data_IF_687096461926
#
_entry.id   IF_687096461926
#
_cell.length_a   1.000
_cell.length_b   1.000
_cell.length_c   1.000
_cell.angle_alpha   90.00
_cell.angle_beta   90.00
_cell.angle_gamma   90.00
#
_symmetry.space_group_name_H-M   'P 1'
#
loop_
_entity.id
_entity.type
_entity.pdbx_description
1 polymer ?
#
# COMPACT_ATOMS: atom_id res chain seq x y z
N UNK A 1 1.32 8.97 2.36
CA UNK A 1 0.00 8.14 2.02
C UNK A 1 -0.14 9.20 0.52
N UNK A 2 -0.40 10.46 0.67
CA UNK A 2 -0.24 11.33 -0.39
C UNK A 2 0.76 11.17 -1.42
N UNK A 3 1.71 10.93 -0.91
CA UNK A 3 3.26 10.81 -1.77
C UNK A 3 3.03 9.40 -2.85
N UNK A 4 2.52 8.23 -1.94
CA UNK A 4 2.14 6.96 -2.63
C UNK A 4 1.10 7.04 -3.79
N UNK A 5 -0.05 8.04 -3.51
CA UNK A 5 -0.77 8.24 -4.74
C UNK A 5 -0.31 8.90 -5.46
N UNK A 6 0.79 9.79 -5.49
CA UNK A 6 1.30 11.11 -6.37
C UNK A 6 2.40 9.95 -7.29
N UNK A 7 2.98 9.28 -6.52
CA UNK A 7 4.47 8.38 -7.34
C UNK A 7 3.60 7.14 -8.12
N UNK A 8 2.57 6.62 -7.81
CA UNK A 8 1.77 5.49 -8.39
C UNK A 8 0.49 6.02 -9.17
N UNK A 9 0.18 7.03 -9.46
CA UNK A 9 -1.12 7.61 -9.65
C UNK A 9 -1.37 7.23 -11.40
N UNK A 10 0.10 6.49 -12.57
CA UNK A 10 -0.90 6.01 -13.48
C UNK A 10 -0.63 5.13 -13.50
N UNK A 11 -0.24 4.15 -12.68
CA UNK A 11 -0.18 2.47 -12.22
C UNK A 11 -1.87 2.30 -11.65
N UNK A 12 -2.07 3.00 -10.53
CA UNK A 12 -3.15 2.75 -10.21
C UNK A 12 -4.57 2.98 -10.85
N UNK A 13 -4.42 4.48 -11.34
CA UNK A 13 -5.36 4.53 -12.37
C UNK A 13 -5.16 3.17 -13.80
N UNK A 14 -4.18 2.66 -14.36
CA UNK A 14 -3.99 1.69 -14.76
C UNK A 14 -4.96 0.39 -14.84
N UNK A 15 -4.57 -0.19 -13.44
CA UNK A 15 -5.27 -1.37 -12.69
C UNK A 15 -6.76 -0.90 -12.17
N UNK A 16 -7.55 0.02 -12.46
CA UNK A 16 -8.63 0.50 -12.15
C UNK A 16 -9.42 0.65 -13.48
N UNK A 17 -8.72 0.92 -14.65
CA UNK A 17 -9.42 0.95 -15.84
C UNK A 17 -9.02 -0.01 -16.63
N UNK A 18 -8.44 -1.00 -15.93
CA UNK A 18 -8.58 -2.73 -16.86
C UNK A 18 -9.26 -3.74 -15.97
N UNK A 19 -9.91 -3.31 -15.05
CA UNK A 19 -10.58 -3.51 -14.10
C UNK A 19 -12.43 -3.19 -14.88
N UNK A 20 -12.44 -2.09 -14.31
CA UNK A 20 -13.55 -1.57 -15.18
C UNK A 20 -13.96 -2.17 -16.71
N UNK A 21 -12.58 -1.93 -17.75
CA UNK A 21 -13.08 -2.63 -19.05
C UNK A 21 -13.44 -3.99 -18.88
N UNK A 22 -12.70 -5.34 -18.25
CA UNK A 22 -13.40 -6.39 -18.08
C UNK A 22 -14.61 -6.61 -17.40
N UNK A 23 -15.07 -5.78 -16.70
CA UNK A 23 -16.52 -5.77 -16.14
C UNK A 23 -17.30 -5.46 -17.07
N UNK A 24 -17.25 -4.18 -18.50
CA UNK A 24 -18.01 -3.80 -19.38
C UNK A 24 -18.08 -4.93 -20.18
N UNK A 25 -16.62 -5.83 -20.51
CA UNK A 25 -16.73 -6.89 -21.47
C UNK A 25 -17.63 -8.32 -20.75
N UNK A 26 -17.66 -8.42 -19.46
CA UNK A 26 -18.14 -8.89 -18.77
C UNK A 26 -19.89 -9.05 -19.12
N UNK A 27 -20.53 -7.29 -18.94
CA UNK A 27 -21.84 -7.32 -19.25
C UNK A 27 -21.77 -7.60 -20.83
N UNK A 28 -20.93 -6.98 -21.53
CA UNK A 28 -21.41 -7.62 -22.80
C UNK A 28 -21.52 -8.96 -23.37
N UNK A 29 -20.77 -10.07 -22.55
CA UNK A 29 -20.84 -11.28 -22.88
C UNK A 29 -22.01 -11.78 -22.02
N UNK A 30 -23.05 -11.04 -21.93
CA UNK A 30 -24.64 -11.22 -21.08
C UNK A 30 -24.33 -11.71 -19.30
N UNK A 31 -23.51 -11.32 -19.01
CA UNK A 31 -23.16 -11.55 -16.93
C UNK A 31 -24.09 -10.42 -16.74
N UNK A 32 -25.10 -11.16 -15.42
CA UNK A 32 -26.17 -10.68 -15.22
C UNK A 32 -24.89 -8.88 -14.68
N UNK A 33 -25.79 -8.10 -14.43
CA UNK A 33 -25.13 -6.64 -14.13
C UNK A 33 -25.17 -6.26 -12.54
N UNK A 34 -23.95 -6.71 -12.23
CA UNK A 34 -23.69 -6.17 -10.51
C UNK A 34 -23.14 -5.25 -10.26
N UNK A 35 -22.87 -4.90 -8.76
CA UNK A 35 -22.05 -3.66 -8.75
C UNK A 35 -20.64 -3.66 -9.26
N UNK A 36 -20.36 -3.00 -9.79
CA UNK A 36 -18.97 -2.61 -10.54
C UNK A 36 -17.92 -3.19 -9.23
N UNK A 37 -17.51 -4.39 -9.74
CA UNK A 37 -15.82 -4.51 -8.80
C UNK A 37 -15.05 -4.30 -9.13
N UNK A 38 -14.11 -3.68 -8.18
CA UNK A 38 -12.54 -3.32 -8.38
C UNK A 38 -11.80 -4.11 -7.40
N UNK A 39 -12.29 -5.44 -7.09
CA UNK A 39 -11.67 -6.14 -5.73
C UNK A 39 -10.07 -6.73 -6.49
N UNK A 40 -10.01 -6.83 -7.68
CA UNK A 40 -8.49 -7.10 -7.66
C UNK A 40 -7.74 -6.54 -8.05
N UNK A 41 -7.91 -4.98 -8.87
CA UNK A 41 -7.35 -4.18 -8.95
C UNK A 41 -6.82 -3.17 -7.49
N UNK A 42 -8.19 -3.34 -6.48
CA UNK A 42 -7.77 -2.89 -5.10
C UNK A 42 -6.75 -3.60 -3.71
N UNK A 43 -7.01 -5.24 -4.66
CA UNK A 43 -6.05 -6.20 -3.74
C UNK A 43 -4.52 -5.59 -4.63
N UNK A 44 -4.42 -5.44 -5.44
CA UNK A 44 -3.00 -5.13 -6.32
C UNK A 44 -2.54 -3.63 -5.59
N UNK A 45 -3.37 -2.75 -5.85
CA UNK A 45 -3.22 -1.16 -4.87
C UNK A 45 -2.72 -1.56 -3.86
N UNK A 46 -3.13 -2.28 -2.85
CA UNK A 46 -2.74 -2.74 -1.70
C UNK A 46 -1.30 -3.16 -0.94
N UNK A 47 -1.17 -4.19 -2.11
CA UNK A 47 0.42 -4.89 -2.20
C UNK A 47 1.22 -3.81 -2.79
N UNK A 48 0.96 -3.06 -3.93
CA UNK A 48 1.74 -1.83 -4.15
C UNK A 48 2.31 -0.97 -3.15
N UNK A 49 1.21 -0.48 -2.28
CA UNK A 49 1.70 0.13 -1.04
C UNK A 49 2.27 -0.25 0.02
N UNK A 50 2.09 -1.90 0.27
CA UNK A 50 3.34 -2.79 1.39
C UNK A 50 4.90 -2.53 0.69
N UNK A 51 4.80 -2.85 -0.71
CA UNK A 51 6.17 -2.55 -1.39
C UNK A 51 6.87 -1.17 -1.25
N UNK A 52 5.76 -0.60 -1.54
CA UNK A 52 6.60 0.97 -1.21
C UNK A 52 6.83 1.66 0.01
N UNK A 53 6.41 1.36 1.47
CA UNK A 53 6.54 1.13 2.78
C UNK A 53 7.70 0.48 3.17
N UNK A 54 7.38 -1.33 2.69
CA UNK A 54 9.16 -1.85 2.31
C UNK A 54 10.30 -1.31 2.15
N UNK A 55 10.45 -1.27 0.59
CA UNK A 55 10.93 -0.64 -0.02
C UNK A 55 12.10 1.27 0.47
N UNK A 56 11.47 1.88 1.36
CA UNK A 56 11.43 2.68 2.01
C UNK A 56 11.17 4.08 1.30
N UNK A 57 10.43 3.88 0.04
CA UNK A 57 10.34 4.85 -0.98
C UNK A 57 9.60 6.33 -0.49
N UNK A 58 8.56 6.06 0.88
CA UNK A 58 8.07 7.22 1.29
C UNK A 58 9.54 8.45 2.30
N UNK A 59 10.20 7.30 2.71
CA UNK A 59 11.56 8.03 3.20
C UNK A 59 12.22 8.72 1.88
N UNK A 60 12.22 8.57 0.76
CA UNK A 60 13.22 8.84 -0.68
C UNK A 60 12.29 10.33 -1.24
N UNK A 61 11.35 9.85 -1.34
CA UNK A 61 10.41 11.10 -2.21
C UNK A 61 9.73 11.97 -1.02
N UNK A 62 9.91 11.47 0.32
CA UNK A 62 9.28 12.58 1.26
C UNK A 62 10.99 13.84 1.46
N UNK A 63 11.94 13.18 1.73
CA UNK A 63 12.76 13.77 2.06
C UNK A 63 13.05 13.55 3.71
N UNK A 64 11.98 12.91 4.21
CA UNK A 64 11.77 12.92 5.84
C UNK A 64 12.44 11.76 6.52
N UNK A 65 13.02 12.06 7.68
CA UNK A 65 13.60 11.06 8.24
C UNK A 65 12.58 10.71 10.04
N UNK A 66 12.86 9.58 10.07
CA UNK A 66 12.03 9.15 11.05
C UNK A 66 13.19 8.33 12.23
N UNK A 67 13.68 8.80 13.02
CA UNK A 67 14.95 8.77 14.00
C UNK A 67 14.81 7.19 14.40
N UNK A 68 13.13 6.81 15.10
CA UNK A 68 13.07 5.28 15.40
C UNK A 68 13.53 4.11 14.36
N UNK A 69 13.13 4.67 13.20
CA UNK A 69 13.27 3.48 12.20
C UNK A 69 14.93 3.37 11.91
N UNK A 70 15.14 4.56 11.74
CA UNK A 70 16.79 4.40 11.36
C UNK A 70 17.70 3.80 12.46
N UNK A 71 17.05 4.33 14.04
CA UNK A 71 17.62 3.64 15.18
C UNK A 71 17.49 2.38 15.27
N UNK A 72 16.58 1.44 14.50
CA UNK A 72 16.01 0.24 14.63
C UNK A 72 15.12 -0.09 15.96
N UNK A 73 14.03 0.82 16.09
CA UNK A 73 13.49 0.49 17.33
C UNK A 73 12.37 -0.18 17.08
N UNK A 74 12.06 -1.67 17.29
CA UNK A 74 11.17 -2.40 17.46
C UNK A 74 10.89 -2.85 18.35
N UNK A 75 9.16 -2.41 18.56
CA UNK A 75 8.44 -2.87 19.83
C UNK A 75 8.06 -4.40 20.23
N UNK A 76 7.96 -4.98 18.80
CA UNK A 76 7.90 -6.70 18.51
C UNK A 76 8.92 -7.24 19.23
N UNK A 77 10.10 -6.37 19.42
CA UNK A 77 11.28 -7.51 20.32
C UNK A 77 11.52 -7.00 21.98
N UNK A 78 11.90 -8.35 22.74
CA UNK A 78 12.39 -7.94 24.16
C UNK A 78 13.48 -6.97 24.56
N UNK A 79 13.95 -6.30 23.30
CA UNK A 79 14.40 -5.22 23.52
C UNK A 79 14.57 -4.31 22.48
N UNK A 80 13.35 -3.38 22.37
CA UNK A 80 13.37 -2.26 21.12
C UNK A 80 14.54 -1.42 20.69
N UNK A 81 15.34 -0.85 21.87
CA UNK A 81 16.30 0.18 22.00
C UNK A 81 17.39 -0.64 21.87
N UNK A 82 17.59 -1.97 21.53
CA UNK A 82 19.21 -2.47 21.22
C UNK A 82 19.82 -1.97 20.36
N UNK A 83 21.10 -1.46 20.60
CA UNK A 83 22.30 -0.55 19.33
C UNK A 83 22.40 -1.62 18.11
N UNK A 84 22.11 -3.17 18.26
CA UNK A 84 22.20 -4.06 17.68
C UNK A 84 20.99 -4.03 16.23
N UNK A 85 19.71 -3.57 16.47
CA UNK A 85 18.85 -3.67 15.92
C UNK A 85 18.94 -3.51 14.74
N UNK A 86 19.09 -3.60 13.27
CA UNK A 86 19.20 -2.68 12.08
C UNK A 86 18.19 -1.79 11.94
N UNK A 87 18.48 -0.64 11.13
CA UNK A 87 17.88 0.04 11.07
C UNK A 87 16.39 -0.63 9.73
N UNK A 88 15.09 -0.19 9.46
CA UNK A 88 14.35 -0.68 9.41
C UNK A 88 13.12 0.12 8.73
N UNK A 89 12.62 -0.20 8.03
CA UNK A 89 11.23 0.42 7.12
C UNK A 89 9.94 1.18 8.02
N UNK A 90 10.00 2.61 7.52
CA UNK A 90 8.93 3.66 8.45
C UNK A 90 7.61 2.44 8.47
N UNK A 91 6.71 2.81 9.27
CA UNK A 91 5.41 2.52 9.53
C UNK A 91 4.96 0.93 9.22
N UNK A 92 5.93 0.37 9.14
CA UNK A 92 5.36 -1.31 9.07
C UNK A 92 5.26 -1.93 10.75
N UNK A 93 6.42 -1.49 11.47
CA UNK A 93 6.07 -2.64 12.80
C UNK A 93 4.30 -3.01 12.82
N UNK A 94 3.23 -2.24 13.20
CA UNK A 94 2.32 -2.57 13.66
C UNK A 94 0.89 -3.06 12.08
N UNK A 95 1.66 -3.16 11.31
CA UNK A 95 1.08 -3.01 9.94
C UNK A 95 -0.33 -1.87 10.05
N UNK A 96 -0.74 -1.10 11.00
CA UNK A 96 -1.37 0.00 11.14
C UNK A 96 -1.72 0.76 9.55
N UNK A 97 -0.89 1.55 9.58
CA UNK A 97 -0.72 1.83 7.68
C UNK A 97 -1.57 0.93 7.10
N UNK A 98 -0.75 -0.12 6.79
CA UNK A 98 -1.35 -0.65 5.69
C UNK A 98 -2.65 -1.38 5.70
N UNK A 99 -3.48 -1.59 7.24
CA UNK A 99 -4.79 -2.06 7.10
C UNK A 99 -5.69 -0.88 7.34
N UNK A 100 -5.03 0.09 7.59
CA UNK A 100 -5.84 1.32 7.35
C UNK A 100 -6.30 1.97 5.88
N UNK A 101 -5.06 1.47 4.99
CA UNK A 101 -5.34 2.33 3.72
C UNK A 101 -5.85 0.96 3.27
N UNK A 102 -5.98 -0.22 3.35
CA UNK A 102 -6.87 -1.07 2.73
C UNK A 102 -8.29 -1.07 3.18
N UNK A 103 -8.62 -0.42 4.58
CA UNK A 103 -9.51 -0.14 4.68
C UNK A 103 -10.20 0.36 3.70
N UNK A 104 -9.60 2.22 3.84
CA UNK A 104 -9.88 3.08 3.16
C UNK A 104 -10.64 2.72 1.59
N UNK A 105 -9.51 1.57 0.75
CA UNK A 105 -9.68 1.18 -0.55
C UNK A 105 -10.76 0.20 -0.56
N UNK A 106 -10.95 -0.55 0.41
CA UNK A 106 -11.94 -1.39 0.24
C UNK A 106 -13.18 -1.19 1.06
N UNK A 107 -13.97 -0.12 1.82
CA UNK A 107 -15.16 0.51 2.11
C UNK A 107 -15.34 1.08 0.54
#
# INVERSE_FOLDING_TARGET
MRVFLEMYEEEIGELLANDIAGEIESIAQGKPVGRLSVDVSTGKIGELFRDFLDAREWKQASAQTIAAADEGVNHRKKRPYAAENPARPEFVDTGLYQASFRAWVTD
#
